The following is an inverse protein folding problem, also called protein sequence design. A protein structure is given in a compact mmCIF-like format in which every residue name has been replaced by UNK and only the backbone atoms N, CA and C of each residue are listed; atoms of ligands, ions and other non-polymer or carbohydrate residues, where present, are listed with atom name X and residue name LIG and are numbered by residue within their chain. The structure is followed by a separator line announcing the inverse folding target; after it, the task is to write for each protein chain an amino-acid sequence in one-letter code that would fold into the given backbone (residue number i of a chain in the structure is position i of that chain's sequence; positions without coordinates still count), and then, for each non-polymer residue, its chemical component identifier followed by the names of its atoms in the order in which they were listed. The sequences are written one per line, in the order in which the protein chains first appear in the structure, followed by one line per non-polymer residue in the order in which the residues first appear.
data_IF_376721216882
#
_entry.id   IF_376721216882
#
_cell.length_a   1.000
_cell.length_b   1.000
_cell.length_c   1.000
_cell.angle_alpha   90.00
_cell.angle_beta   90.00
_cell.angle_gamma   90.00
#
_symmetry.space_group_name_H-M   'P 1'
#
loop_
_entity.id
_entity.type
_entity.pdbx_description
1 polymer ?
#
# COMPACT_ATOMS: atom_id res chain seq x y z
N UNK A 1 -13.13 -18.03 1.06
CA UNK A 1 -12.30 -18.19 -0.11
C UNK A 1 -13.24 -20.13 -0.32
N UNK A 2 -13.11 -20.46 -1.45
CA UNK A 2 -13.32 -21.42 -1.76
C UNK A 2 -12.44 -22.64 -1.69
N UNK A 3 -12.41 -23.53 -0.61
CA UNK A 3 -11.31 -24.66 -0.26
C UNK A 3 -10.75 -25.29 -1.62
N UNK A 4 -11.27 -24.90 -2.86
CA UNK A 4 -11.04 -25.52 -4.16
C UNK A 4 -10.17 -24.85 -4.74
N UNK A 5 -9.80 -23.60 -4.66
CA UNK A 5 -8.90 -22.64 -5.28
C UNK A 5 -7.80 -23.41 -4.62
N UNK A 6 -7.64 -23.56 -3.17
CA UNK A 6 -6.33 -23.57 -2.24
C UNK A 6 -5.91 -25.00 -2.68
N UNK A 7 -7.11 -26.46 -3.01
CA UNK A 7 -6.72 -27.63 -3.09
C UNK A 7 -5.37 -27.80 -3.93
N UNK A 8 -5.16 -26.56 -5.09
CA UNK A 8 -3.47 -26.84 -5.45
C UNK A 8 -2.82 -26.21 -5.49
N UNK A 9 -2.53 -25.55 -3.98
CA UNK A 9 -1.48 -24.77 -3.51
C UNK A 9 -0.30 -25.27 -3.70
N UNK A 10 -0.28 -26.50 -3.44
CA UNK A 10 1.24 -27.23 -3.47
C UNK A 10 1.88 -27.22 -4.88
N UNK A 11 1.21 -27.30 -6.04
CA UNK A 11 1.49 -27.38 -7.18
C UNK A 11 1.56 -25.93 -7.73
N UNK A 12 1.05 -24.55 -7.06
CA UNK A 12 1.22 -23.52 -7.70
C UNK A 12 2.81 -22.67 -8.12
N UNK A 13 3.30 -22.56 -9.38
CA UNK A 13 4.28 -22.12 -9.21
C UNK A 13 4.79 -20.65 -8.80
N UNK A 14 3.63 -19.89 -9.59
CA UNK A 14 3.54 -18.50 -9.46
C UNK A 14 2.24 -17.86 -9.33
N UNK A 15 2.73 -16.45 -8.43
CA UNK A 15 1.28 -15.74 -8.48
C UNK A 15 1.63 -14.24 -9.10
N UNK A 16 0.77 -14.23 -10.39
CA UNK A 16 0.55 -12.64 -10.38
C UNK A 16 -0.48 -12.09 -9.86
N UNK A 17 -0.01 -10.86 -9.57
CA UNK A 17 -0.85 -9.94 -9.03
C UNK A 17 -1.09 -8.60 -10.47
N UNK A 18 -2.59 -8.46 -10.54
CA UNK A 18 -2.80 -7.51 -11.37
C UNK A 18 -3.94 -6.88 -10.48
N UNK A 19 -3.65 -5.17 -11.24
CA UNK A 19 -4.03 -4.15 -10.16
C UNK A 19 -4.23 -2.85 -10.63
N UNK A 20 -4.70 -2.08 -10.55
CA UNK A 20 -4.34 -0.27 -11.05
C UNK A 20 -4.36 0.35 -9.71
N UNK A 21 -3.88 1.68 -9.82
CA UNK A 21 -3.69 3.00 -8.65
C UNK A 21 -3.21 2.37 -7.58
N UNK A 22 -3.70 2.50 -6.59
CA UNK A 22 -3.45 2.50 -5.03
C UNK A 22 -3.96 0.61 -4.69
N UNK A 23 -4.80 -0.38 -5.59
CA UNK A 23 -4.89 -1.38 -5.92
C UNK A 23 -3.30 -2.53 -5.95
N UNK A 24 -3.10 -1.43 -6.98
CA UNK A 24 -1.51 -1.99 -7.12
C UNK A 24 -0.34 -1.59 -6.33
N UNK A 25 -0.39 -0.77 -5.41
CA UNK A 25 0.55 -0.76 -4.66
C UNK A 25 0.20 -1.38 -2.90
N UNK A 26 -1.06 -2.04 -3.40
CA UNK A 26 -1.48 -2.77 -2.13
C UNK A 26 -0.83 -4.27 -2.36
N UNK A 27 -0.98 -4.42 -3.96
CA UNK A 27 -0.62 -5.66 -4.43
C UNK A 27 1.52 -5.76 -4.39
N UNK A 28 1.48 -4.86 -4.06
CA UNK A 28 3.39 -5.29 -3.89
C UNK A 28 3.43 -5.33 -2.32
N UNK A 29 3.06 -4.99 -1.50
CA UNK A 29 3.21 -5.15 -0.29
C UNK A 29 2.68 -6.57 -0.10
N UNK A 30 2.00 -7.40 -1.03
CA UNK A 30 1.28 -8.14 -0.64
C UNK A 30 2.42 -9.58 -1.47
N UNK A 31 2.91 -8.95 -2.65
CA UNK A 31 4.49 -9.49 -3.34
C UNK A 31 5.42 -9.98 -2.06
N UNK A 32 5.81 -9.22 -0.95
CA UNK A 32 6.80 -9.35 0.11
C UNK A 32 6.07 -10.50 0.68
N UNK A 33 4.21 -10.07 1.50
CA UNK A 33 3.63 -11.38 2.06
C UNK A 33 3.98 -12.59 1.90
N UNK A 34 3.54 -12.54 0.01
CA UNK A 34 3.47 -13.72 -0.17
C UNK A 34 4.84 -14.17 -0.34
N UNK A 35 5.83 -14.15 -1.34
CA UNK A 35 6.84 -14.62 -1.11
C UNK A 35 7.83 -15.35 0.46
N UNK A 36 7.24 -14.41 1.20
CA UNK A 36 8.04 -14.50 2.70
C UNK A 36 7.53 -15.40 2.95
N UNK A 37 6.34 -15.87 2.93
CA UNK A 37 5.11 -16.77 3.71
C UNK A 37 4.94 -18.33 3.26
N UNK A 38 5.01 -17.76 1.49
CA UNK A 38 4.61 -19.21 0.73
C UNK A 38 5.95 -19.61 -0.06
N UNK A 39 6.91 -19.08 -0.32
CA UNK A 39 7.86 -19.20 -0.83
C UNK A 39 7.76 -19.27 -2.49
N UNK A 40 6.42 -18.84 -2.95
CA UNK A 40 6.28 -18.78 -4.11
C UNK A 40 6.14 -17.28 -5.12
N UNK A 41 6.91 -17.40 -6.14
CA UNK A 41 7.27 -16.57 -6.62
C UNK A 41 6.10 -15.61 -6.65
N UNK A 42 6.39 -14.28 -7.08
CA UNK A 42 5.38 -13.08 -7.50
C UNK A 42 5.54 -12.09 -8.54
N UNK A 43 4.87 -12.14 -9.31
CA UNK A 43 5.11 -10.87 -9.87
C UNK A 43 3.58 -10.06 -9.75
N UNK A 44 3.89 -8.43 -9.69
CA UNK A 44 2.67 -7.46 -9.82
C UNK A 44 3.22 -6.73 -10.76
N UNK A 45 1.85 -6.52 -11.53
CA UNK A 45 1.84 -5.84 -12.56
C UNK A 45 0.40 -4.65 -12.89
N UNK A 46 0.73 -3.47 -13.37
CA UNK A 46 -0.41 -2.86 -13.83
C UNK A 46 -1.25 -3.49 -14.74
N UNK A 47 -2.73 -3.84 -14.15
CA UNK A 47 -3.26 -4.88 -15.49
C UNK A 47 -3.86 -4.04 -16.63
N UNK A 48 -3.66 -2.61 -16.41
CA UNK A 48 -3.45 -1.93 -17.84
C UNK A 48 -2.31 -2.57 -18.99
N UNK A 49 -1.10 -2.78 -18.38
CA UNK A 49 -0.56 -3.59 -19.09
C UNK A 49 -0.06 -4.90 -19.38
N UNK A 50 -0.70 -5.55 -18.50
CA UNK A 50 -0.43 -7.15 -17.97
C UNK A 50 -1.46 -7.68 -19.34
N UNK A 51 -1.93 -6.62 -20.10
CA UNK A 51 -3.47 -7.43 -20.98
C UNK A 51 -2.79 -7.06 -22.95
N UNK A 52 -2.05 -6.37 -22.92
CA UNK A 52 -1.12 -5.91 -23.99
C UNK A 52 0.69 -6.54 -24.01
N UNK A 53 0.89 -6.90 -22.93
CA UNK A 53 2.54 -7.19 -23.17
C UNK A 53 2.40 -8.71 -23.37
N UNK A 54 1.48 -9.59 -23.70
CA UNK A 54 1.98 -10.65 -24.12
C UNK A 54 2.56 -11.46 -22.89
N UNK A 55 1.97 -11.97 -21.82
CA UNK A 55 2.35 -12.45 -20.58
C UNK A 55 2.75 -13.90 -20.36
N UNK A 56 3.66 -14.24 -19.50
CA UNK A 56 3.96 -15.46 -19.98
C UNK A 56 3.34 -16.43 -18.63
N UNK A 57 2.10 -17.12 -19.16
CA UNK A 57 1.04 -17.37 -18.27
C UNK A 57 0.74 -18.75 -18.42
N UNK A 58 0.87 -19.86 -17.40
CA UNK A 58 0.73 -21.48 -17.39
C UNK A 58 -0.16 -21.68 -16.28
N UNK A 59 -1.37 -23.22 -16.69
CA UNK A 59 -2.20 -23.37 -15.45
C UNK A 59 -1.64 -23.61 -14.28
N UNK A 60 -0.50 -23.60 -14.04
CA UNK A 60 0.24 -23.75 -12.58
C UNK A 60 0.10 -22.39 -11.82
N UNK A 61 -0.49 -21.61 -12.53
CA UNK A 61 -0.26 -20.25 -12.39
C UNK A 61 -1.84 -19.85 -11.70
N UNK A 62 -1.37 -18.63 -10.99
CA UNK A 62 -2.56 -18.00 -10.30
C UNK A 62 -2.43 -16.31 -10.71
N UNK A 63 -3.62 -15.67 -10.74
CA UNK A 63 -3.70 -15.06 -11.35
C UNK A 63 -4.86 -13.37 -10.57
N UNK A 64 -4.25 -12.87 -9.16
CA UNK A 64 -4.54 -12.60 -8.47
C UNK A 64 -4.93 -11.22 -8.86
N UNK A 65 -6.15 -10.90 -8.73
CA UNK A 65 -7.04 -9.43 -9.11
C UNK A 65 -7.30 -8.75 -7.92
N UNK A 66 -6.61 -7.69 -7.39
CA UNK A 66 -7.33 -6.64 -7.00
C UNK A 66 -8.20 -5.17 -7.04
N UNK A 67 -8.73 -5.03 -6.45
CA UNK A 67 -9.82 -4.08 -7.01
C UNK A 67 -11.11 -3.86 -5.87
N UNK A 68 -11.15 -2.63 -6.04
CA UNK A 68 -12.53 -1.93 -4.56
C UNK A 68 -13.83 -2.61 -5.33
N UNK A 69 -14.07 -1.79 -6.42
CA UNK A 69 -15.31 -1.77 -7.42
C UNK A 69 -15.71 -3.09 -7.90
N UNK A 70 -14.69 -3.87 -7.98
CA UNK A 70 -14.55 -5.05 -9.42
C UNK A 70 -15.21 -4.80 -10.68
N UNK A 71 -15.47 -3.33 -11.11
CA UNK A 71 -15.64 -2.76 -12.17
C UNK A 71 -14.70 -2.75 -12.95
N UNK A 72 -13.19 -2.26 -12.46
CA UNK A 72 -12.68 -1.32 -13.10
C UNK A 72 -12.11 -2.21 -14.27
N UNK A 73 -12.34 -1.96 -15.70
CA UNK A 73 -12.24 -2.21 -17.09
C UNK A 73 -10.28 -3.15 -17.12
N UNK A 74 -10.13 -2.34 -17.23
CA UNK A 74 -8.24 -2.82 -16.79
C UNK A 74 -8.07 -4.04 -16.15
N UNK A 75 -8.90 -3.97 -15.50
CA UNK A 75 -8.65 -5.52 -14.01
C UNK A 75 -9.46 -6.73 -14.93
N UNK A 76 -10.88 -6.51 -15.40
CA UNK A 76 -11.51 -7.49 -15.58
C UNK A 76 -10.69 -7.98 -16.63
N UNK A 77 -9.73 -7.74 -18.02
CA UNK A 77 -9.45 -7.37 -19.07
C UNK A 77 -8.05 -8.79 -18.77
N UNK A 78 -7.76 -7.88 -17.90
CA UNK A 78 -6.30 -8.91 -17.27
C UNK A 78 -6.55 -10.14 -16.93
N UNK A 79 -7.93 -10.57 -15.97
CA UNK A 79 -8.27 -11.56 -15.56
C UNK A 79 -8.97 -12.57 -16.85
N UNK A 80 -9.74 -12.08 -17.84
CA UNK A 80 -10.00 -12.76 -18.96
C UNK A 80 -8.49 -13.18 -19.52
N UNK A 81 -7.11 -12.24 -19.67
CA UNK A 81 -6.60 -12.79 -20.18
C UNK A 81 -5.68 -13.91 -19.61
N UNK A 82 -5.62 -13.59 -18.22
CA UNK A 82 -4.70 -15.07 -17.33
C UNK A 82 -6.24 -16.35 -17.75
N UNK A 83 -7.02 -16.24 -17.74
CA UNK A 83 -8.45 -17.35 -17.50
C UNK A 83 -7.93 -17.87 -19.48
N UNK A 84 -7.44 -17.27 -20.39
CA UNK A 84 -7.22 -17.11 -21.74
C UNK A 84 -6.29 -18.41 -21.84
N UNK A 85 -5.35 -18.18 -21.31
CA UNK A 85 -3.85 -18.99 -20.70
C UNK A 85 -4.13 -20.12 -19.89
N UNK A 86 -5.09 -20.56 -19.47
CA UNK A 86 -5.58 -21.18 -18.45
C UNK A 86 -5.31 -21.22 -17.00
N UNK A 87 -4.92 -20.22 -16.38
CA UNK A 87 -4.85 -19.64 -15.02
C UNK A 87 -6.17 -19.85 -14.42
N UNK A 88 -5.56 -20.19 -12.87
CA UNK A 88 -6.89 -20.15 -12.32
C UNK A 88 -6.88 -18.64 -11.94
N UNK A 89 -7.50 -17.75 -11.35
CA UNK A 89 -7.71 -16.69 -11.06
C UNK A 89 -9.00 -16.26 -9.50
N UNK A 90 -8.52 -15.45 -8.70
CA UNK A 90 -8.88 -15.09 -7.77
C UNK A 90 -8.92 -13.29 -7.67
N UNK A 91 -9.82 -12.61 -6.88
CA UNK A 91 -10.02 -11.44 -6.90
C UNK A 91 -10.43 -11.36 -5.32
N UNK A 92 -9.45 -10.61 -4.87
CA UNK A 92 -10.01 -9.19 -4.12
C UNK A 92 -10.47 -7.97 -4.43
N UNK A 93 -11.79 -8.01 -3.77
CA UNK A 93 -12.85 -7.37 -3.61
C UNK A 93 -13.76 -6.65 -2.75
N UNK A 94 -14.09 -5.86 -2.56
CA UNK A 94 -15.01 -4.96 -2.19
C UNK A 94 -16.98 -5.27 -1.99
N UNK A 95 -16.65 -4.88 -3.42
CA UNK A 95 -18.00 -5.01 -3.74
C UNK A 95 -18.75 -6.15 -4.12
N UNK A 96 -19.55 -7.09 -3.28
CA UNK A 96 -20.31 -8.12 -3.66
C UNK A 96 -21.28 -8.51 -5.01
N UNK A 97 -20.97 -9.22 -5.54
CA UNK A 97 -21.67 -9.48 -6.73
C UNK A 97 -21.13 -8.75 -8.11
N UNK A 98 -20.05 -7.96 -7.52
CA UNK A 98 -19.16 -6.90 -8.96
C UNK A 98 -18.98 -8.18 -10.18
N UNK A 99 -18.74 -7.55 -11.47
CA UNK A 99 -18.12 -8.68 -12.34
C UNK A 99 -16.57 -9.51 -12.00
N UNK A 100 -15.68 -9.12 -11.49
CA UNK A 100 -14.89 -9.23 -11.03
C UNK A 100 -15.10 -10.44 -9.80
N UNK A 101 -16.04 -10.79 -9.13
CA UNK A 101 -16.23 -11.48 -8.36
C UNK A 101 -17.12 -12.46 -9.33
N UNK A 102 -17.45 -12.35 -9.91
CA UNK A 102 -19.02 -13.77 -10.92
C UNK A 102 -17.58 -14.02 -12.08
N UNK A 103 -16.34 -13.81 -12.41
CA UNK A 103 -15.88 -14.18 -13.35
C UNK A 103 -14.82 -15.13 -12.78
N UNK A 104 -13.97 -14.59 -11.61
CA UNK A 104 -13.11 -15.43 -10.82
C UNK A 104 -13.56 -16.85 -10.56
N UNK A 105 -12.52 -17.71 -10.31
CA UNK A 105 -12.93 -18.87 -9.75
C UNK A 105 -13.06 -18.91 -8.22
N UNK A 106 -12.28 -17.61 -7.58
CA UNK A 106 -12.64 -17.25 -6.24
C UNK A 106 -12.20 -15.89 -5.92
N UNK A 107 -12.98 -15.75 -4.85
CA UNK A 107 -13.13 -14.11 -4.27
C UNK A 107 -12.94 -13.77 -2.77
N UNK A 108 -12.48 -13.21 -2.66
CA UNK A 108 -12.07 -12.72 -1.16
C UNK A 108 -13.19 -11.15 -0.88
N UNK A 109 -13.75 -11.14 0.02
CA UNK A 109 -14.28 -9.49 0.45
C UNK A 109 -13.92 -9.12 1.33
N UNK A 110 -13.23 -7.86 0.72
CA UNK A 110 -12.73 -6.85 2.00
C UNK A 110 -13.62 -6.30 3.17
N UNK A 111 -14.92 -6.47 3.32
CA UNK A 111 -15.94 -6.42 4.22
C UNK A 111 -15.50 -5.06 4.51
N UNK A 112 -15.08 -4.04 4.11
CA UNK A 112 -14.47 -2.76 4.32
C UNK A 112 -15.64 -1.80 3.93
N UNK A 113 -17.19 -2.16 4.02
CA UNK A 113 -18.12 -1.48 3.57
C UNK A 113 -18.16 -0.07 2.42
N UNK A 114 -18.97 0.42 2.53
CA UNK A 114 -19.07 1.64 1.37
C UNK A 114 -18.04 2.46 1.31
N UNK A 115 -17.09 3.11 0.34
CA UNK A 115 -15.98 3.72 0.48
C UNK A 115 -16.48 5.13 -0.54
N UNK A 116 -16.39 5.61 0.15
CA UNK A 116 -17.42 7.01 -0.21
C UNK A 116 -16.39 8.34 -1.10
N UNK A 117 -15.71 8.36 -0.79
CA UNK A 117 -14.41 9.07 -1.72
C UNK A 117 -13.80 8.32 -2.35
N UNK A 118 -13.54 9.42 -3.38
CA UNK A 118 -13.09 9.01 -4.75
C UNK A 118 -11.91 8.13 -4.31
N UNK A 119 -10.89 9.25 -3.41
CA UNK A 119 -9.41 8.73 -3.17
C UNK A 119 -9.34 7.35 -2.09
N UNK A 120 -8.77 6.53 -2.88
CA UNK A 120 -9.17 4.94 -1.49
C UNK A 120 -7.97 4.89 -0.49
N UNK A 121 -8.83 5.01 0.86
CA UNK A 121 -8.25 4.69 1.84
C UNK A 121 -7.82 3.40 2.93
N UNK A 122 -9.40 3.16 2.91
CA UNK A 122 -9.49 1.83 4.27
C UNK A 122 -9.90 0.91 3.25
N UNK A 123 -9.70 0.82 2.16
CA UNK A 123 -9.81 -0.45 0.94
C UNK A 123 -8.52 -0.58 0.72
N UNK A 124 -7.33 0.22 0.55
CA UNK A 124 -5.92 -0.09 0.58
C UNK A 124 -5.78 -0.96 1.57
N UNK A 125 -5.81 -0.26 3.25
CA UNK A 125 -5.47 -1.31 4.10
C UNK A 125 -6.13 -2.68 4.75
N UNK A 126 -7.81 -2.83 3.71
CA UNK A 126 -8.26 -4.06 4.15
C UNK A 126 -7.83 -4.68 3.01
N UNK A 127 -7.13 -4.63 1.99
CA UNK A 127 -6.41 -5.59 0.71
C UNK A 127 -5.22 -5.93 0.75
N UNK A 128 -4.65 -5.16 2.15
CA UNK A 128 -3.30 -5.23 2.63
C UNK A 128 -3.10 -6.37 3.32
N UNK A 129 -4.73 -6.45 4.46
CA UNK A 129 -4.87 -7.11 5.85
C UNK A 129 -5.36 -8.51 4.59
N UNK A 130 -6.52 -8.64 3.94
CA UNK A 130 -6.32 -10.02 3.41
C UNK A 130 -5.16 -10.43 2.33
N UNK A 131 -4.37 -9.79 1.74
CA UNK A 131 -3.15 -10.34 1.33
C UNK A 131 -2.49 -10.88 2.35
N UNK A 132 -2.10 -10.74 3.83
CA UNK A 132 -1.59 -11.18 4.59
C UNK A 132 -2.52 -12.35 5.28
N UNK A 133 -3.55 -12.38 5.35
CA UNK A 133 -4.41 -13.37 5.53
C UNK A 133 -4.46 -14.44 4.42
N UNK A 134 -4.17 -13.94 3.44
CA UNK A 134 -4.09 -15.05 1.90
C UNK A 134 -2.75 -15.68 2.15
N UNK A 135 -1.40 -14.93 2.55
CA UNK A 135 -0.22 -15.30 2.62
C UNK A 135 -0.05 -16.41 4.09
N UNK A 136 -0.58 -16.04 4.83
CA UNK A 136 -0.35 -17.07 6.21
C UNK A 136 -1.13 -17.92 6.12
N UNK A 137 -2.10 -18.28 5.24
CA UNK A 137 -2.94 -19.48 4.67
C UNK A 137 -2.23 -20.34 3.73
N UNK A 138 -1.95 -19.70 2.58
CA UNK A 138 -0.85 -20.37 1.67
C UNK A 138 0.03 -20.60 2.30
N UNK A 139 0.51 -20.53 3.13
CA UNK A 139 1.84 -20.87 3.92
C UNK A 139 1.60 -22.21 4.69
N UNK A 140 0.31 -21.91 5.39
CA UNK A 140 0.10 -22.96 6.27
C UNK A 140 0.03 -24.42 5.21
N UNK A 141 -1.10 -24.26 4.44
CA UNK A 141 -1.20 -25.38 3.28
C UNK A 141 0.48 -26.02 3.03
N UNK A 142 0.92 -24.96 2.30
CA UNK A 142 2.59 -25.04 2.27
C UNK A 142 3.77 -26.08 3.22
N UNK A 143 3.32 -25.48 4.07
CA UNK A 143 3.71 -26.26 5.82
C UNK A 143 5.26 -24.82 5.60
N UNK A 144 5.24 -23.83 5.32
CA UNK A 144 6.12 -23.04 5.07
C UNK A 144 5.84 -22.00 6.55
N UNK A 145 4.57 -21.81 6.83
CA UNK A 145 4.16 -21.16 8.12
C UNK A 145 4.48 -22.22 9.13
N UNK A 146 4.97 -21.64 10.54
CA UNK A 146 4.91 -22.84 11.82
C UNK A 146 3.63 -22.21 12.56
N UNK A 147 3.35 -23.26 13.29
CA UNK A 147 1.98 -22.62 13.92
C UNK A 147 2.33 -22.00 15.29
N UNK A 148 3.76 -21.63 15.59
CA UNK A 148 4.10 -20.51 16.22
C UNK A 148 4.19 -19.02 15.78
N UNK A 149 4.62 -18.65 14.42
CA UNK A 149 4.42 -17.70 13.44
C UNK A 149 3.06 -17.63 13.44
N UNK A 150 2.30 -18.53 13.00
CA UNK A 150 0.47 -18.32 12.65
C UNK A 150 0.30 -17.87 13.94
N UNK A 151 0.69 -18.00 14.76
CA UNK A 151 -0.20 -17.40 16.51
C UNK A 151 0.32 -16.35 16.74
N UNK A 152 1.82 -15.98 16.67
CA UNK A 152 2.51 -14.80 16.57
C UNK A 152 1.41 -13.68 15.74
N UNK A 153 1.29 -14.26 14.14
CA UNK A 153 0.17 -12.86 13.36
C UNK A 153 -0.75 -12.94 13.78
N UNK A 154 -1.36 -13.64 13.71
CA UNK A 154 -3.17 -13.33 14.57
C UNK A 154 -2.89 -12.50 15.69
N UNK A 155 -2.30 -13.22 16.29
CA UNK A 155 -2.19 -12.04 17.76
C UNK A 155 -2.20 -10.90 17.27
N UNK A 156 -0.96 -10.37 16.51
CA UNK A 156 -0.78 -8.60 15.88
C UNK A 156 -1.94 -8.56 15.49
N UNK A 157 -2.82 -9.28 14.21
CA UNK A 157 -3.67 -8.41 13.51
C UNK A 157 -4.92 -8.60 14.94
N UNK A 158 -5.00 -9.35 15.71
CA UNK A 158 -6.07 -9.02 16.62
C UNK A 158 -6.06 -7.42 17.91
N UNK A 159 -5.15 -7.06 17.69
CA UNK A 159 -4.33 -5.55 18.26
C UNK A 159 -4.66 -4.77 17.11
N UNK A 160 -4.60 -5.33 15.86
CA UNK A 160 -4.26 -4.14 14.08
C UNK A 160 -5.86 -2.76 14.99
N UNK A 161 -6.89 -3.61 14.81
CA UNK A 161 -7.55 -2.26 15.15
C UNK A 161 -8.05 -1.09 15.89
N UNK A 162 -7.21 -2.06 17.26
CA UNK A 162 -7.56 -1.00 18.15
C UNK A 162 -5.88 0.48 18.00
N UNK A 163 -5.08 -0.31 17.43
CA UNK A 163 -3.87 0.73 16.86
C UNK A 163 -4.33 1.33 16.09
N UNK A 164 -4.79 1.14 14.82
CA UNK A 164 -5.42 1.97 13.91
C UNK A 164 -5.92 2.70 14.96
N UNK A 165 -7.21 2.70 15.36
CA UNK A 165 -7.86 3.65 16.10
C UNK A 165 -7.57 4.70 17.25
N UNK A 166 -6.59 4.16 17.83
CA UNK A 166 -5.92 5.27 18.64
C UNK A 166 -4.91 6.40 17.07
N UNK A 167 -4.31 5.68 16.17
CA UNK A 167 -3.71 6.85 15.37
C UNK A 167 -4.76 7.82 15.06
N UNK A 168 -5.85 7.48 14.77
CA UNK A 168 -7.03 8.15 14.17
C UNK A 168 -7.53 9.12 15.22
N UNK A 169 -7.32 8.95 16.24
CA UNK A 169 -8.28 9.70 17.83
C UNK A 169 -7.10 10.55 18.04
N UNK A 170 -5.94 10.40 17.89
CA UNK A 170 -4.80 11.37 17.67
C UNK A 170 -4.96 12.22 16.95
N UNK A 171 -5.09 11.91 15.89
CA UNK A 171 -4.90 12.92 14.76
C UNK A 171 -6.21 13.61 14.79
N UNK A 172 -7.39 13.17 15.20
CA UNK A 172 -8.91 13.99 15.10
C UNK A 172 -8.63 14.65 16.67
N UNK A 173 -8.06 14.83 17.64
CA UNK A 173 -8.11 15.25 19.06
C UNK A 173 -7.18 16.53 18.70
N UNK A 174 -5.59 15.85 17.96
CA UNK A 174 -4.56 16.56 18.07
C UNK A 174 -4.52 18.06 16.91
N UNK A 175 -3.96 18.78 16.76
CA UNK A 175 -3.44 19.91 16.13
C UNK A 175 -2.56 19.35 15.50
N UNK A 176 -1.88 18.79 15.61
CA UNK A 176 -0.53 18.26 14.61
C UNK A 176 -1.03 18.03 13.28
N UNK A 177 -2.01 17.84 12.86
CA UNK A 177 -1.53 17.46 11.20
C UNK A 177 -2.31 19.00 10.63
N UNK A 178 -2.88 19.21 11.49
CA UNK A 178 -3.39 20.23 10.79
C UNK A 178 -2.03 21.42 10.38
N UNK A 179 -1.05 21.69 12.26
CA UNK A 179 0.01 22.68 11.64
C UNK A 179 0.76 22.17 10.44
N UNK A 180 0.87 21.01 10.46
CA UNK A 180 1.87 20.47 9.22
C UNK A 180 1.25 20.87 7.96
N UNK A 181 0.13 20.60 7.63
CA UNK A 181 -0.66 21.19 6.21
C UNK A 181 -0.73 22.98 6.58
N UNK A 182 -0.80 23.66 7.44
CA UNK A 182 -0.41 24.93 7.35
C UNK A 182 0.99 25.00 7.26
N UNK A 183 2.19 24.50 7.36
CA UNK A 183 3.38 24.22 7.03
C UNK A 183 3.84 24.03 5.86
N UNK A 184 3.18 23.59 4.83
CA UNK A 184 3.49 22.64 3.80
C UNK A 184 2.37 23.03 2.76
N UNK A 185 1.42 23.08 3.14
CA UNK A 185 0.15 23.51 1.83
C UNK A 185 0.83 24.85 1.03
N UNK A 186 1.36 25.33 0.93
CA UNK A 186 2.26 25.84 0.07
C UNK A 186 3.41 25.61 -1.19
N UNK A 187 3.63 24.57 -0.48
CA UNK A 187 4.79 23.43 -1.42
C UNK A 187 4.20 22.92 -2.74
N UNK A 188 4.83 22.82 -3.61
CA UNK A 188 4.15 22.40 -5.22
C UNK A 188 4.60 20.58 -5.37
N UNK A 189 5.89 20.81 -4.85
CA UNK A 189 6.63 19.43 -5.41
C UNK A 189 6.62 18.89 -3.62
N UNK A 190 6.69 16.88 -4.07
CA UNK A 190 6.92 16.49 -2.37
C UNK A 190 7.77 14.76 -2.85
N UNK A 191 8.57 14.63 -2.29
CA UNK A 191 9.59 13.63 -2.47
C UNK A 191 9.16 12.65 -1.40
N UNK A 192 8.67 11.12 -1.31
CA UNK A 192 8.40 10.43 -0.54
C UNK A 192 9.53 9.02 -0.57
N UNK A 193 10.07 8.60 0.61
CA UNK A 193 10.97 7.54 0.58
C UNK A 193 10.80 6.54 1.49
N UNK A 194 10.51 5.22 0.84
CA UNK A 194 10.51 3.75 1.03
C UNK A 194 11.51 3.12 1.11
N UNK A 195 11.58 2.15 1.91
CA UNK A 195 12.50 1.17 2.03
C UNK A 195 11.91 -0.60 2.47
N UNK A 196 12.26 -1.78 1.42
CA UNK A 196 11.34 -3.31 1.38
C UNK A 196 9.75 -2.69 1.51
N UNK A 197 9.19 -3.31 2.71
CA UNK A 197 8.05 -3.21 2.94
C UNK A 197 7.28 -1.81 2.64
N UNK A 198 7.97 -0.89 3.27
CA UNK A 198 7.68 0.63 3.20
C UNK A 198 7.89 1.55 1.80
N UNK A 199 8.20 1.08 1.04
CA UNK A 199 8.22 1.75 -0.60
C UNK A 199 6.74 1.45 -1.14
N UNK A 200 6.01 0.67 -1.30
CA UNK A 200 5.08 0.83 -1.74
C UNK A 200 4.05 1.58 -0.82
N UNK A 201 4.41 1.87 0.81
CA UNK A 201 3.57 2.81 1.40
C UNK A 201 4.05 4.33 1.21
N UNK A 202 5.20 4.41 1.34
CA UNK A 202 5.80 5.73 0.36
C UNK A 202 5.08 6.68 -1.01
N UNK A 203 4.57 5.60 -2.37
CA UNK A 203 4.11 5.71 -3.01
C UNK A 203 2.62 5.85 -2.54
N UNK A 204 1.96 5.21 -2.49
CA UNK A 204 1.03 5.54 -1.93
C UNK A 204 0.35 6.87 -1.40
N UNK A 205 1.39 6.52 -0.36
CA UNK A 205 1.29 8.27 0.51
C UNK A 205 1.54 9.49 -0.94
N UNK A 206 2.22 9.41 -1.54
CA UNK A 206 2.66 10.22 -2.59
C UNK A 206 1.09 10.55 -3.68
N UNK A 207 0.62 9.00 -3.31
CA UNK A 207 -0.52 8.95 -4.44
C UNK A 207 -1.82 9.99 -3.55
N UNK A 208 -2.15 9.29 -2.69
CA UNK A 208 -2.78 10.04 -1.87
C UNK A 208 -2.84 11.88 -1.83
N UNK A 209 -1.29 12.28 -1.75
CA UNK A 209 -1.51 13.53 -1.36
C UNK A 209 -1.77 13.97 -2.68
N UNK A 210 -1.09 13.44 -4.12
CA UNK A 210 -1.55 13.69 -5.06
C UNK A 210 -3.28 14.16 -5.77
N UNK A 211 -3.78 12.63 -5.00
CA UNK A 211 -5.26 13.06 -5.81
C UNK A 211 -6.17 14.20 -5.18
N UNK A 212 -5.91 14.46 -3.88
CA UNK A 212 -6.33 15.42 -3.57
C UNK A 212 -6.51 16.50 -2.77
N UNK A 213 -5.15 16.71 -2.93
CA UNK A 213 -4.87 18.14 -2.78
C UNK A 213 -4.11 18.81 -4.23
N UNK A 214 -3.68 18.32 -5.00
CA UNK A 214 -3.39 18.43 -6.08
C UNK A 214 -1.68 19.27 -6.19
N UNK A 215 -0.70 18.29 -5.05
CA UNK A 215 0.16 18.67 -5.28
C UNK A 215 1.29 17.69 -5.86
N UNK A 216 1.95 17.62 -6.87
CA UNK A 216 3.14 16.85 -7.60
C UNK A 216 3.75 15.76 -6.30
N UNK A 217 3.69 14.61 -6.10
CA UNK A 217 4.29 13.83 -5.37
C UNK A 217 4.54 12.83 -5.74
N UNK A 218 5.59 11.90 -5.78
CA UNK A 218 6.51 10.83 -6.07
C UNK A 218 7.13 10.04 -5.11
N UNK A 219 6.78 8.74 -5.05
CA UNK A 219 7.47 8.27 -3.81
C UNK A 219 8.41 6.76 -4.98
N UNK A 220 9.45 7.10 -4.03
CA UNK A 220 11.06 6.20 -4.79
C UNK A 220 11.23 5.17 -3.74
N UNK A 221 11.71 4.15 -3.94
CA UNK A 221 12.78 3.37 -2.96
C UNK A 221 13.90 4.43 -2.43
N UNK A 222 14.56 4.16 -1.63
CA UNK A 222 15.26 5.31 -0.60
C UNK A 222 16.42 4.90 -1.22
N UNK A 223 16.78 3.70 -1.32
CA UNK A 223 17.88 3.51 -2.05
C UNK A 223 18.30 3.79 -3.33
N UNK A 224 17.32 4.46 -4.25
CA UNK A 224 17.22 4.62 -5.52
C UNK A 224 17.49 6.19 -5.85
N UNK A 225 17.13 7.21 -4.58
CA UNK A 225 17.21 8.19 -4.32
C UNK A 225 18.79 8.95 -5.01
N UNK A 226 20.07 8.39 -4.70
CA UNK A 226 21.51 8.51 -5.44
C UNK A 226 21.52 8.33 -6.97
N UNK A 227 20.40 7.59 -7.66
CA UNK A 227 20.33 7.81 -9.38
C UNK A 227 19.63 8.20 -9.82
N UNK A 228 19.53 9.83 -9.01
CA UNK A 228 18.21 10.66 -9.43
C UNK A 228 17.75 11.79 -8.81
N UNK A 229 16.67 11.06 -7.99
CA UNK A 229 16.05 11.97 -7.46
C UNK A 229 16.53 13.20 -6.53
N UNK A 230 17.57 12.65 -6.22
CA UNK A 230 18.84 13.68 -5.04
C UNK A 230 19.28 14.81 -5.65
N UNK A 231 19.13 15.21 -7.05
CA UNK A 231 19.38 16.37 -7.64
C UNK A 231 17.94 17.76 -7.61
N UNK A 232 16.83 16.78 -6.96
CA UNK A 232 15.57 17.85 -7.29
C UNK A 232 15.28 18.40 -5.47
N UNK A 233 16.18 17.64 -4.23
CA UNK A 233 16.81 17.97 -2.64
C UNK A 233 17.41 19.39 -2.55
N UNK A 234 16.25 20.23 -2.88
CA UNK A 234 16.42 21.51 -1.64
C UNK A 234 15.53 22.01 -0.59
N UNK A 235 15.49 23.10 0.08
CA UNK A 235 14.85 23.49 0.56
C UNK A 235 12.55 23.68 0.21
N UNK A 236 12.67 23.64 -0.85
CA UNK A 236 11.28 23.72 -1.50
C UNK A 236 10.91 22.76 -2.28
N UNK A 237 11.83 21.35 -1.81
CA UNK A 237 11.21 19.71 -2.06
C UNK A 237 11.25 19.05 -0.35
N UNK A 238 10.14 19.33 0.17
CA UNK A 238 9.95 18.78 1.46
C UNK A 238 10.08 16.78 1.28
N UNK A 239 10.62 16.20 1.83
CA UNK A 239 11.01 14.71 2.13
C UNK A 239 10.26 14.29 3.07
N UNK A 240 8.63 13.49 2.27
CA UNK A 240 8.34 12.27 3.51
C UNK A 240 9.56 11.16 3.63
N UNK A 241 9.67 10.74 4.98
CA UNK A 241 10.43 9.30 4.87
C UNK A 241 9.53 8.46 5.75
N UNK A 242 9.41 7.30 5.58
CA UNK A 242 8.79 6.14 6.18
C UNK A 242 10.05 5.04 6.29
N UNK A 243 10.34 5.64 8.07
CA UNK A 243 11.39 4.87 8.85
C UNK A 243 11.17 4.04 10.09
N UNK A 244 9.98 2.87 9.82
CA UNK A 244 9.90 2.33 10.85
C UNK A 244 11.09 1.38 11.62
N UNK A 245 11.34 0.94 13.08
CA UNK A 245 12.65 0.15 13.42
C UNK A 245 12.90 -0.92 13.01
N UNK A 246 13.27 -1.10 11.86
CA UNK A 246 12.80 -2.69 11.31
C UNK A 246 14.19 -2.66 10.87
N UNK A 247 14.54 -4.18 10.44
CA UNK A 247 16.21 -4.50 9.62
C UNK A 247 16.79 -3.50 8.44
N UNK A 248 16.19 -2.53 8.01
CA UNK A 248 16.38 -1.34 7.05
C UNK A 248 16.68 -0.07 7.78
N UNK A 249 16.59 -0.01 9.17
CA UNK A 249 15.90 1.21 9.61
C UNK A 249 17.35 1.96 9.41
N UNK A 250 18.96 1.58 10.13
CA UNK A 250 20.13 2.57 9.75
C UNK A 250 20.38 2.83 8.06
N UNK A 251 19.81 2.32 7.17
CA UNK A 251 19.36 2.79 5.84
C UNK A 251 18.85 3.82 5.74
N UNK A 252 17.74 3.66 6.37
CA UNK A 252 16.82 4.81 6.15
C UNK A 252 17.70 6.19 6.69
N UNK A 253 18.09 5.75 8.33
CA UNK A 253 18.95 7.25 8.70
C UNK A 253 19.70 7.61 8.10
N UNK A 254 20.54 7.17 6.91
CA UNK A 254 21.81 7.20 6.03
C UNK A 254 21.30 8.12 4.72
N UNK A 255 19.55 7.67 4.74
CA UNK A 255 18.88 8.57 3.91
C UNK A 255 18.43 10.16 3.97
N UNK A 256 18.03 9.87 5.18
CA UNK A 256 17.73 11.14 6.18
C UNK A 256 18.98 12.42 6.13
N UNK A 257 20.28 11.68 6.34
CA UNK A 257 21.29 12.39 6.66
C UNK A 257 21.78 12.90 5.21
N UNK A 258 21.16 12.14 3.95
CA UNK A 258 21.47 12.51 2.51
C UNK A 258 20.66 13.66 2.29
N UNK A 259 19.67 13.46 2.69
CA UNK A 259 18.88 15.10 2.43
C UNK A 259 18.88 16.11 3.49
N UNK A 260 19.04 15.78 4.99
CA UNK A 260 19.39 17.03 5.62
C UNK A 260 20.81 17.86 4.93
N UNK A 261 22.09 16.55 4.56
CA UNK A 261 22.97 17.49 4.17
C UNK A 261 23.32 18.56 2.94
N UNK A 262 21.53 18.28 2.07
CA UNK A 262 21.08 19.22 1.31
C UNK A 262 20.46 20.38 1.62
N UNK A 263 20.29 20.63 2.59
CA UNK A 263 18.86 21.91 3.29
C UNK A 263 17.59 20.73 2.95
N UNK A 264 17.03 19.91 3.09
CA UNK A 264 16.29 19.35 2.31
C UNK A 264 15.44 19.39 4.04
N UNK A 265 14.05 19.71 3.41
CA UNK A 265 13.02 18.66 4.49
C UNK A 265 12.66 17.74 4.98
N UNK A 266 12.69 17.19 6.35
CA UNK A 266 12.61 15.72 6.41
C UNK A 266 11.27 15.79 7.22
N UNK A 267 10.12 15.02 6.75
CA UNK A 267 9.32 14.51 7.59
C UNK A 267 9.04 13.31 7.79
N UNK A 268 8.82 12.68 9.12
CA UNK A 268 9.44 11.24 9.42
C UNK A 268 8.01 10.57 9.95
N UNK A 269 7.73 9.58 9.01
CA UNK A 269 6.67 8.35 9.56
C UNK A 269 7.58 7.75 10.54
N UNK A 270 7.37 7.28 11.85
CA UNK A 270 8.39 6.68 12.45
C UNK A 270 7.52 6.47 14.07
N UNK A 271 8.15 5.61 14.77
CA UNK A 271 7.62 5.24 16.14
C UNK A 271 7.81 6.46 17.09
N UNK A 272 6.89 6.68 17.73
CA UNK A 272 6.56 7.98 18.68
C UNK A 272 7.64 8.12 19.74
N UNK A 273 8.28 7.23 20.02
CA UNK A 273 9.02 6.91 21.37
C UNK A 273 10.64 6.84 20.48
N UNK A 274 10.69 7.14 19.35
CA UNK A 274 11.88 6.80 18.69
C UNK A 274 12.80 8.75 19.14
N UNK A 275 13.36 8.53 19.92
CA UNK A 275 14.18 9.77 20.36
C UNK A 275 15.21 10.29 18.94
N UNK A 276 16.06 8.93 18.60
CA UNK A 276 17.19 8.66 17.95
C UNK A 276 16.61 9.98 16.45
N UNK A 277 15.51 9.06 15.56
CA UNK A 277 15.26 9.79 14.93
C UNK A 277 14.85 11.45 14.92
N UNK A 278 13.87 11.09 15.81
CA UNK A 278 13.62 12.81 16.22
C UNK A 278 14.20 13.62 16.32
N UNK A 279 15.52 13.28 16.95
CA UNK A 279 16.54 14.58 16.83
C UNK A 279 17.29 14.86 15.40
N UNK A 280 17.09 14.02 14.29
CA UNK A 280 17.59 13.90 12.54
C UNK A 280 16.94 14.38 12.01
N UNK A 281 15.16 14.70 12.28
CA UNK A 281 13.94 15.16 10.95
C UNK A 281 13.46 16.63 11.96
N UNK A 282 12.90 17.24 10.80
CA UNK A 282 12.28 18.63 11.46
C UNK A 282 10.81 18.07 11.62
N UNK A 283 10.23 17.13 11.26
CA UNK A 283 8.72 16.59 11.36
C UNK A 283 8.84 15.12 11.85
N UNK A 284 7.97 14.71 12.93
CA UNK A 284 7.42 13.15 12.81
C UNK A 284 5.99 13.07 13.21
N UNK A 285 5.50 12.45 12.08
CA UNK A 285 4.25 11.66 11.75
C UNK A 285 4.32 10.27 13.05
N UNK A 286 4.03 10.26 14.03
CA UNK A 286 4.06 8.86 15.34
C UNK A 286 2.88 7.97 14.85
N UNK A 287 3.93 6.95 14.84
CA UNK A 287 3.14 5.71 14.89
C UNK A 287 3.18 4.20 16.02
N UNK A 288 2.49 3.73 16.22
CA UNK A 288 2.77 2.72 17.25
C UNK A 288 3.70 1.56 16.67
N UNK A 289 4.42 1.02 18.06
CA UNK A 289 5.01 -0.72 17.59
C UNK A 289 4.01 -1.62 17.23
N UNK A 290 4.16 -2.59 16.32
CA UNK A 290 3.48 -3.72 16.11
C UNK A 290 4.34 -4.68 15.41
N UNK A 291 4.40 -6.00 15.01
CA UNK A 291 4.88 -6.94 13.92
C UNK A 291 4.56 -6.59 12.55
N UNK A 292 6.27 -6.73 12.20
CA UNK A 292 6.57 -5.98 11.45
C UNK A 292 6.21 -6.20 9.82
N UNK A 293 4.98 -6.90 9.98
CA UNK A 293 4.40 -7.33 8.66
C UNK A 293 2.95 -6.11 8.41
N UNK A 294 2.61 -6.09 9.52
CA UNK A 294 1.46 -5.13 9.53
C UNK A 294 1.98 -3.42 9.87
N UNK A 295 3.55 -3.24 10.11
CA UNK A 295 3.61 -2.22 9.71
C UNK A 295 3.41 -1.00 8.72
N UNK A 296 3.19 -1.53 7.16
CA UNK A 296 2.72 -1.17 6.26
C UNK A 296 1.15 -0.75 6.62
N UNK A 297 0.21 -1.19 7.40
CA UNK A 297 -1.02 -0.82 7.50
C UNK A 297 -1.08 0.18 8.07
N UNK A 298 -0.13 0.43 9.33
CA UNK A 298 -0.10 1.65 10.25
C UNK A 298 0.46 3.06 9.64
N UNK A 299 1.89 2.70 8.84
CA UNK A 299 2.22 3.51 8.42
C UNK A 299 1.89 4.53 7.22
N UNK A 300 0.72 4.23 6.83
CA UNK A 300 -0.16 4.90 5.47
C UNK A 300 -1.30 5.13 6.49
N UNK A 301 -1.63 5.21 7.54
CA UNK A 301 -2.47 5.76 8.39
C UNK A 301 -2.77 7.69 7.90
N UNK A 302 -1.11 7.50 9.09
CA UNK A 302 -0.79 9.25 8.97
C UNK A 302 -0.26 9.58 7.61
N UNK A 303 -0.20 9.08 6.95
CA UNK A 303 0.00 9.32 6.06
C UNK A 303 -1.37 10.16 4.29
N UNK A 304 -2.42 9.13 5.01
CA UNK A 304 -3.98 9.43 4.27
C UNK A 304 -3.96 10.86 5.19
N UNK A 305 -4.02 10.70 6.50
CA UNK A 305 -4.38 12.02 7.45
C UNK A 305 -3.43 13.33 7.11
N UNK A 306 -2.23 13.09 6.85
CA UNK A 306 -2.22 14.46 6.56
C UNK A 306 -2.49 14.77 4.86
N UNK A 307 -2.60 13.99 4.31
CA UNK A 307 -3.17 14.12 2.23
C UNK A 307 -4.27 14.68 2.42
N UNK A 308 -5.07 14.26 3.52
CA UNK A 308 -6.57 15.07 4.13
C UNK A 308 -6.08 16.56 4.17
N UNK A 309 -5.88 16.80 5.57
CA UNK A 309 -5.60 18.22 5.85
C UNK A 309 -5.25 18.98 5.25
N UNK A 310 -3.99 18.77 4.28
CA UNK A 310 -2.90 19.14 3.19
C UNK A 310 -4.48 19.80 2.09
N UNK A 311 -5.57 18.90 1.65
CA UNK A 311 -6.31 18.83 1.02
C UNK A 311 -7.02 20.19 1.20
N UNK A 312 -8.00 20.16 2.53
CA UNK A 312 -8.78 20.86 3.67
C UNK A 312 -8.23 22.09 3.34
N UNK A 313 -6.85 22.23 3.88
CA UNK A 313 -6.08 23.16 4.18
C UNK A 313 -6.03 24.22 2.66
N UNK A 314 -5.73 23.39 1.46
CA UNK A 314 -6.15 23.82 0.37
C UNK A 314 -7.28 24.45 -0.21
N UNK A 315 -8.38 24.04 0.12
CA UNK A 315 -9.57 24.02 0.02
C UNK A 315 -10.35 23.58 -0.85
N UNK A 316 -9.76 22.29 -1.02
CA UNK A 316 -9.90 21.19 -2.19
C UNK A 316 -11.01 19.99 -1.46
N UNK A 317 -11.90 19.63 -2.74
CA UNK A 317 -12.93 18.29 -2.19
C UNK A 317 -12.08 17.49 -1.91
N UNK A 318 -12.22 16.91 -0.56
CA UNK A 318 -11.38 15.45 -0.71
C UNK A 318 -12.44 14.42 -0.61
N UNK A 319 -13.53 14.52 -1.26
CA UNK A 319 -14.29 13.19 -1.33
C UNK A 319 -14.42 13.26 -3.07
N UNK A 320 -14.64 14.39 -3.48
CA UNK A 320 -14.38 14.27 -5.21
C UNK A 320 -13.45 14.89 -5.81
N UNK A 321 -12.22 15.21 -5.64
CA UNK A 321 -10.97 15.59 -6.07
C UNK A 321 -11.69 15.64 -7.91
N UNK A 322 -11.17 16.91 -8.41
CA UNK A 322 -11.50 17.05 -9.76
C UNK A 322 -10.78 16.47 -10.69
N UNK A 323 -11.09 15.78 -11.86
CA UNK A 323 -10.26 14.97 -12.85
C UNK A 323 -10.43 13.59 -12.34
N UNK A 324 -10.87 13.21 -11.27
CA UNK A 324 -11.42 11.56 -11.04
C UNK A 324 -12.59 10.77 -10.88
N UNK A 325 -12.51 9.73 -11.37
CA UNK A 325 -13.56 8.79 -11.15
C UNK A 325 -13.40 7.52 -10.06
N UNK A 326 -14.23 7.44 -9.11
CA UNK A 326 -14.19 5.93 -8.12
C UNK A 326 -13.95 5.26 -8.97
N UNK A 327 -14.38 4.66 -9.77
CA UNK A 327 -13.90 3.61 -11.01
C UNK A 327 -13.76 3.95 -12.21
N UNK A 328 -13.04 2.99 -13.24
CA UNK A 328 -12.97 3.41 -14.36
C UNK A 328 -13.45 2.36 -15.16
N UNK A 329 -14.53 2.68 -15.64
CA UNK A 329 -15.45 1.38 -16.17
C UNK A 329 -15.19 1.95 -17.75
N UNK A 330 -14.92 2.62 -18.67
CA UNK A 330 -14.45 2.90 -19.88
C UNK A 330 -12.81 2.95 -19.94
N UNK A 331 -12.30 2.44 -20.93
CA UNK A 331 -11.00 3.18 -21.86
C UNK A 331 -10.72 4.15 -22.21
#
# INVERSE_FOLDING_TARGET
MDANILSGARGLEKITIVACGTSYYAGLIGKYYLERLTRISVEVDYASEFRYRQPVVKPSHLILAITQSGETVDTLAAIEEGQAHGARTAAIVNVVGSQAARVCDGVVYMQAGPEIGVASTKAFTASVTDLLLIAIHLGELRGTVSDALRRELMQALLTLPGLAGQLLEDAAQGDRYKQLAEEFHLYRHFLYLGRGLHYPVAVEGALKLKEISYIHAEGYPAGEMKHGPIALIDRDMPTVVIAPRDGVYDKMISQIEQVKARNGTVLAVAHGDDEYICGKVDFMLPMPHSHELLMPILAVIPLQVFAYEMAVRRGADVDQPRNLAKSVTVE
#
